data_IF_360170474356
#
_entry.id   IF_360170474356
#
_cell.length_a   1.000
_cell.length_b   1.000
_cell.length_c   1.000
_cell.angle_alpha   90.00
_cell.angle_beta   90.00
_cell.angle_gamma   90.00
#
_symmetry.space_group_name_H-M   'P 1'
#
loop_
_entity.id
_entity.type
_entity.pdbx_description
1 polymer ?
#
# COMPACT_ATOMS: atom_id res chain seq x y z
N UNK A 1 24.93 -8.21 -34.40
CA UNK A 1 23.85 -8.01 -35.44
C UNK A 1 23.63 -9.34 -36.26
N UNK A 2 23.91 -10.59 -35.90
CA UNK A 2 24.05 -12.08 -36.64
C UNK A 2 23.18 -12.71 -35.71
N UNK A 3 22.40 -13.19 -36.35
CA UNK A 3 21.17 -14.16 -35.82
C UNK A 3 20.28 -13.91 -35.65
N UNK A 4 18.87 -12.67 -36.58
CA UNK A 4 17.86 -12.59 -36.21
C UNK A 4 17.60 -12.85 -37.30
N UNK A 5 16.31 -14.21 -37.67
CA UNK A 5 15.72 -14.59 -38.78
C UNK A 5 14.63 -14.27 -38.57
N UNK A 6 14.00 -14.15 -39.42
CA UNK A 6 12.47 -14.00 -40.14
C UNK A 6 11.66 -15.82 -39.43
N UNK A 7 11.20 -15.90 -38.87
CA UNK A 7 10.50 -17.30 -38.39
C UNK A 7 9.39 -17.35 -39.72
N UNK A 8 8.89 -18.41 -40.13
CA UNK A 8 7.89 -19.23 -41.13
C UNK A 8 6.71 -20.06 -39.95
N UNK A 9 6.08 -19.85 -40.36
CA UNK A 9 4.91 -20.57 -38.93
C UNK A 9 5.01 -21.93 -39.82
N UNK A 10 5.80 -22.24 -40.30
CA UNK A 10 5.78 -24.40 -40.28
C UNK A 10 7.29 -24.77 -39.77
N UNK A 11 8.23 -23.68 -38.96
CA UNK A 11 9.16 -24.11 -38.20
C UNK A 11 9.10 -24.32 -37.14
N UNK A 12 9.82 -25.65 -36.68
CA UNK A 12 9.90 -26.45 -35.61
C UNK A 12 10.80 -25.84 -34.63
N UNK A 13 10.61 -25.56 -32.99
CA UNK A 13 11.44 -25.59 -32.54
C UNK A 13 12.90 -25.95 -32.17
N UNK A 14 12.60 -26.95 -32.08
CA UNK A 14 14.27 -27.91 -32.76
C UNK A 14 15.07 -27.33 -33.48
N UNK A 15 14.56 -26.62 -34.64
CA UNK A 15 15.14 -26.43 -35.43
C UNK A 15 16.37 -25.20 -34.69
N UNK A 16 15.77 -24.89 -34.49
CA UNK A 16 16.84 -23.52 -33.71
C UNK A 16 17.60 -23.73 -33.01
N UNK A 17 18.18 -25.11 -32.72
CA UNK A 17 19.42 -25.75 -32.25
C UNK A 17 19.68 -24.98 -31.00
N UNK A 18 18.68 -24.98 -30.16
CA UNK A 18 18.16 -24.42 -28.72
C UNK A 18 18.69 -25.97 -27.65
N UNK A 19 19.99 -25.84 -27.64
CA UNK A 19 20.70 -27.06 -26.47
C UNK A 19 19.93 -26.67 -25.37
N UNK A 20 20.67 -28.28 -24.77
CA UNK A 20 19.52 -27.94 -23.04
C UNK A 20 20.18 -26.70 -22.42
N UNK A 21 18.65 -25.89 -22.07
CA UNK A 21 18.71 -25.15 -21.10
C UNK A 21 18.82 -23.68 -21.49
N UNK A 22 18.86 -23.18 -23.53
CA UNK A 22 19.47 -22.40 -23.89
C UNK A 22 17.88 -21.48 -24.03
N UNK A 23 17.83 -19.80 -23.80
CA UNK A 23 16.36 -19.10 -24.33
C UNK A 23 16.26 -18.66 -25.33
N UNK A 24 15.19 -18.65 -26.19
CA UNK A 24 14.65 -18.20 -27.43
C UNK A 24 13.87 -17.28 -27.05
N UNK A 25 14.27 -15.88 -27.64
CA UNK A 25 13.83 -14.41 -27.38
C UNK A 25 13.03 -14.89 -28.97
N UNK A 26 11.98 -14.17 -28.53
CA UNK A 26 11.01 -14.01 -29.41
C UNK A 26 10.21 -12.33 -29.50
N UNK A 27 10.36 -12.20 -31.04
CA UNK A 27 10.00 -10.54 -31.14
C UNK A 27 9.29 -10.38 -32.07
N UNK A 28 8.08 -10.12 -31.65
CA UNK A 28 6.84 -9.93 -32.34
C UNK A 28 6.81 -8.07 -33.06
N UNK A 29 6.70 -8.21 -34.33
CA UNK A 29 6.59 -7.16 -34.87
C UNK A 29 5.43 -6.77 -36.12
N UNK A 30 4.23 -5.93 -35.84
CA UNK A 30 3.52 -5.42 -37.05
C UNK A 30 4.01 -4.83 -38.10
N UNK A 31 3.63 -5.47 -39.41
CA UNK A 31 4.14 -4.29 -40.92
C UNK A 31 2.95 -3.64 -41.17
N UNK A 32 2.20 -3.57 -40.28
CA UNK A 32 0.98 -2.35 -40.62
C UNK A 32 1.17 -1.60 -39.69
N UNK A 33 1.57 -0.12 -40.40
CA UNK A 33 1.61 1.46 -39.31
C UNK A 33 0.43 1.38 -38.30
N UNK A 34 -0.53 0.81 -38.90
CA UNK A 34 -2.09 1.34 -38.23
C UNK A 34 -2.42 0.37 -36.92
N UNK A 35 -1.89 -0.64 -37.03
CA UNK A 35 -2.02 -1.35 -35.73
C UNK A 35 -0.81 -1.99 -34.89
N UNK A 36 -0.78 -0.90 -33.70
CA UNK A 36 0.29 -1.67 -32.62
C UNK A 36 -0.06 -2.37 -32.16
N UNK A 37 0.72 -3.53 -31.74
CA UNK A 37 0.56 -4.81 -31.10
C UNK A 37 0.84 -4.03 -29.37
N UNK A 38 -0.03 -3.45 -28.63
CA UNK A 38 -0.15 -3.22 -27.10
C UNK A 38 -0.05 -4.59 -26.26
N UNK A 39 1.03 -4.99 -26.01
CA UNK A 39 1.36 -5.81 -24.81
C UNK A 39 0.54 -5.79 -23.82
N UNK A 40 0.16 -4.63 -23.65
CA UNK A 40 -0.73 -4.00 -22.07
C UNK A 40 -2.29 -4.17 -22.42
N UNK A 41 -2.63 -4.71 -23.39
CA UNK A 41 -4.20 -5.04 -23.88
C UNK A 41 -3.79 -6.76 -24.21
N UNK A 42 -2.85 -6.83 -24.76
CA UNK A 42 -2.48 -8.47 -24.81
C UNK A 42 -2.71 -9.58 -23.32
N UNK A 43 -2.63 -8.59 -22.29
CA UNK A 43 -2.44 -9.49 -21.01
C UNK A 43 -3.61 -9.36 -20.13
N UNK A 44 -4.45 -7.73 -20.54
CA UNK A 44 -6.19 -7.52 -19.83
C UNK A 44 -6.78 -8.44 -20.44
N UNK A 45 -6.89 -8.89 -21.33
CA UNK A 45 -8.23 -9.69 -22.08
C UNK A 45 -8.10 -11.52 -21.28
N UNK A 46 -6.73 -11.47 -21.34
CA UNK A 46 -6.15 -13.37 -20.14
C UNK A 46 -6.14 -12.42 -18.76
N UNK A 47 -6.73 -12.32 -18.15
CA UNK A 47 -7.07 -11.58 -17.06
C UNK A 47 -7.33 -12.84 -16.19
N UNK A 48 -8.33 -13.67 -16.60
CA UNK A 48 -8.12 -15.20 -16.31
C UNK A 48 -7.83 -16.12 -17.52
N UNK A 49 -6.35 -16.55 -16.62
CA UNK A 49 -5.53 -17.64 -16.82
C UNK A 49 -6.52 -18.90 -17.31
N UNK A 50 -6.70 -19.46 -18.79
CA UNK A 50 -7.56 -20.46 -18.55
C UNK A 50 -7.27 -21.69 -18.10
N UNK A 51 -8.34 -21.97 -17.47
CA UNK A 51 -7.91 -23.06 -16.36
C UNK A 51 -7.66 -24.79 -17.32
N UNK A 52 -7.39 -24.63 -18.24
CA UNK A 52 -7.02 -25.84 -19.28
C UNK A 52 -6.56 -25.33 -20.74
N UNK A 53 -5.48 -25.69 -21.05
CA UNK A 53 -4.84 -25.70 -22.18
C UNK A 53 -4.57 -27.02 -22.64
N UNK A 54 -4.93 -26.88 -24.31
CA UNK A 54 -4.18 -27.94 -24.88
C UNK A 54 -2.81 -27.86 -25.47
N UNK A 55 -2.30 -28.53 -25.19
CA UNK A 55 -0.82 -29.12 -25.63
C UNK A 55 -0.65 -29.74 -26.69
N UNK A 56 -0.32 -29.61 -28.00
CA UNK A 56 0.21 -30.35 -28.82
C UNK A 56 1.96 -30.80 -28.92
N UNK A 57 1.42 -32.12 -28.95
CA UNK A 57 3.31 -32.56 -28.57
C UNK A 57 3.65 -33.35 -29.87
N UNK A 58 4.75 -33.52 -30.22
CA UNK A 58 5.35 -34.63 -31.21
C UNK A 58 5.20 -35.71 -30.97
N UNK A 59 5.08 -36.64 -30.92
CA UNK A 59 4.83 -38.04 -30.67
C UNK A 59 5.01 -39.15 -31.40
N UNK A 60 6.09 -39.81 -31.17
CA UNK A 60 6.92 -40.80 -32.43
C UNK A 60 5.74 -42.41 -33.01
N UNK A 61 5.05 -42.81 -31.53
CA UNK A 61 4.03 -43.56 -31.89
C UNK A 61 2.88 -42.97 -32.02
N UNK A 62 1.83 -42.24 -32.33
CA UNK A 62 0.76 -41.19 -32.49
C UNK A 62 0.85 -41.61 -34.14
N UNK A 63 -0.51 -41.87 -34.76
CA UNK A 63 -0.81 -42.31 -36.24
C UNK A 63 -0.50 -41.05 -37.01
N UNK A 64 -0.44 -39.97 -36.33
CA UNK A 64 -0.61 -38.62 -37.12
C UNK A 64 0.70 -38.11 -36.61
N UNK A 65 1.66 -38.56 -36.02
CA UNK A 65 2.74 -38.33 -35.68
C UNK A 65 2.34 -36.61 -34.43
N UNK A 66 1.88 -36.40 -34.24
CA UNK A 66 1.18 -35.65 -32.29
C UNK A 66 -0.01 -36.16 -32.13
N UNK A 67 0.37 -35.57 -30.51
CA UNK A 67 -0.67 -35.67 -29.49
C UNK A 67 -0.98 -34.76 -29.22
N UNK A 68 -2.16 -34.72 -28.76
CA UNK A 68 -2.53 -33.26 -27.32
C UNK A 68 -3.05 -33.57 -26.04
N UNK A 69 -2.30 -33.16 -25.00
CA UNK A 69 -2.27 -33.18 -23.87
C UNK A 69 -3.28 -31.81 -23.26
N UNK A 70 -4.25 -32.26 -22.95
CA UNK A 70 -4.90 -31.55 -21.88
C UNK A 70 -4.35 -31.05 -20.56
N UNK A 71 -4.37 -29.93 -19.72
CA UNK A 71 -3.44 -29.89 -18.77
C UNK A 71 -4.22 -28.70 -18.34
N UNK A 72 -4.43 -29.02 -16.58
CA UNK A 72 -5.23 -28.54 -15.82
C UNK A 72 -4.10 -27.74 -15.52
N UNK A 73 -4.57 -26.25 -16.02
CA UNK A 73 -3.78 -25.57 -14.63
C UNK A 73 -4.42 -24.86 -13.68
N UNK A 74 -3.95 -25.04 -12.16
CA UNK A 74 -4.47 -24.32 -10.79
C UNK A 74 -3.59 -23.04 -10.90
N UNK A 75 -5.12 -22.01 -10.68
CA UNK A 75 -4.58 -20.95 -10.70
C UNK A 75 -4.35 -20.54 -8.72
N UNK A 76 -3.26 -20.74 -8.22
CA UNK A 76 -2.71 -20.66 -7.30
C UNK A 76 -2.63 -18.72 -6.76
N UNK A 77 -3.86 -18.13 -7.06
CA UNK A 77 -3.70 -16.93 -6.93
C UNK A 77 -3.38 -16.54 -4.84
N UNK A 78 -2.47 -15.41 -4.89
CA UNK A 78 -2.01 -15.26 -3.82
C UNK A 78 -3.70 -14.33 -2.97
N UNK A 79 -4.12 -15.18 -2.09
CA UNK A 79 -5.09 -14.70 -1.11
C UNK A 79 -4.49 -13.88 0.08
N UNK A 80 -5.11 -12.75 0.02
CA UNK A 80 -4.26 -11.42 0.62
C UNK A 80 -4.60 -12.18 1.92
N UNK A 81 -4.22 -11.81 3.04
CA UNK A 81 -4.29 -12.32 4.64
C UNK A 81 -5.15 -11.06 5.26
N UNK A 82 -5.98 -11.40 6.04
CA UNK A 82 -6.64 -10.06 7.06
C UNK A 82 -6.39 -9.63 7.76
N UNK A 83 -5.37 -8.42 7.52
CA UNK A 83 -4.52 -7.67 8.16
C UNK A 83 -5.30 -6.85 9.57
N UNK A 84 -6.54 -6.75 9.07
CA UNK A 84 -7.59 -5.78 9.93
C UNK A 84 -8.26 -4.90 8.75
N UNK A 85 -9.49 -4.58 9.39
CA UNK A 85 -10.60 -4.20 8.41
C UNK A 85 -12.30 -4.51 8.56
N UNK A 86 -12.69 -4.16 8.26
CA UNK A 86 -14.65 -4.77 8.45
C UNK A 86 -14.76 -5.71 7.87
N UNK A 87 -15.58 -6.71 8.55
CA UNK A 87 -16.29 -8.00 7.71
C UNK A 87 -18.09 -7.32 7.64
N UNK A 88 -18.77 -7.51 6.43
CA UNK A 88 -20.24 -7.43 5.92
C UNK A 88 -20.63 -8.78 7.01
N UNK A 89 -21.27 -8.73 8.08
CA UNK A 89 -22.36 -10.27 8.25
C UNK A 89 -22.92 -10.59 7.32
N UNK A 90 -23.92 -9.82 6.96
CA UNK A 90 -24.96 -10.25 6.11
C UNK A 90 -24.60 -10.70 4.89
N UNK A 91 -23.35 -10.14 3.99
CA UNK A 91 -23.00 -10.16 2.54
C UNK A 91 -21.62 -11.44 2.93
N UNK A 92 -20.90 -11.39 3.72
CA UNK A 92 -19.75 -11.76 3.79
C UNK A 92 -18.52 -11.50 3.60
N UNK A 93 -18.52 -10.18 3.13
CA UNK A 93 -17.25 -9.53 2.06
C UNK A 93 -16.82 -8.88 3.34
N UNK A 94 -15.08 -8.92 3.48
CA UNK A 94 -13.87 -8.41 3.70
C UNK A 94 -13.54 -6.91 2.93
N UNK A 95 -13.68 -5.85 3.76
CA UNK A 95 -13.43 -4.50 3.27
C UNK A 95 -11.31 -4.57 4.30
N UNK A 96 -10.69 -5.03 3.69
CA UNK A 96 -9.63 -4.47 3.58
C UNK A 96 -9.44 -3.12 4.05
N UNK A 97 -7.99 -2.50 5.02
CA UNK A 97 -7.55 -1.51 5.00
C UNK A 97 -6.56 -0.44 3.88
N UNK A 98 -6.81 0.43 3.39
CA UNK A 98 -5.95 0.62 2.74
C UNK A 98 -4.62 0.87 2.32
N UNK A 99 -3.92 1.16 3.54
CA UNK A 99 -2.65 0.71 3.54
C UNK A 99 -2.17 -0.90 2.99
N UNK A 100 -3.28 -1.56 2.86
CA UNK A 100 -2.50 -3.23 2.50
C UNK A 100 -3.01 -3.35 1.05
N UNK A 101 -4.09 -2.72 0.55
CA UNK A 101 -4.46 -2.47 -1.25
C UNK A 101 -3.25 -2.39 -2.04
N UNK A 102 -2.03 -1.07 -1.55
CA UNK A 102 -1.29 -0.65 -2.29
C UNK A 102 -0.10 -1.77 -2.17
N UNK A 103 0.33 -2.51 -3.23
CA UNK A 103 1.52 -3.49 -2.92
C UNK A 103 2.56 -2.50 -2.74
N UNK A 104 3.87 -3.34 -2.44
CA UNK A 104 4.93 -2.59 -1.70
C UNK A 104 5.68 -1.47 -2.82
N UNK A 105 5.66 -0.67 -2.95
CA UNK A 105 6.24 0.65 -3.43
C UNK A 105 7.65 -0.07 -4.26
N UNK A 106 7.62 -0.34 -5.12
CA UNK A 106 8.72 -0.42 -6.24
C UNK A 106 10.23 0.10 -5.51
N UNK A 107 11.40 -0.96 -5.29
CA UNK A 107 12.06 -0.95 -4.46
C UNK A 107 13.29 0.40 -5.45
N UNK A 108 13.53 1.49 -4.98
CA UNK A 108 14.53 2.87 -5.23
C UNK A 108 14.93 2.32 -5.93
N UNK A 109 16.41 1.30 -5.16
CA UNK A 109 17.20 1.17 -5.47
C UNK A 109 17.37 -0.25 -6.32
N UNK A 110 18.24 -0.83 -7.16
CA UNK A 110 18.46 -2.05 -7.96
C UNK A 110 19.05 -3.47 -7.31
N UNK A 111 18.78 -4.48 -6.93
CA UNK A 111 18.96 -5.42 -6.55
C UNK A 111 20.24 -5.49 -6.33
N UNK A 112 20.90 -5.12 -7.24
CA UNK A 112 22.64 -5.28 -7.41
C UNK A 112 23.47 -4.35 -6.71
N UNK A 113 22.67 -2.87 -6.10
CA UNK A 113 23.32 -1.80 -5.80
C UNK A 113 22.95 -1.88 -3.87
N UNK A 114 22.17 -3.11 -3.33
CA UNK A 114 22.13 -3.30 -2.04
C UNK A 114 23.02 -3.83 -1.92
N UNK A 115 24.45 -2.81 -0.93
CA UNK A 115 24.89 -3.10 0.12
C UNK A 115 24.79 -3.10 1.61
N UNK A 116 24.63 -4.15 2.79
CA UNK A 116 23.88 -4.24 4.08
C UNK A 116 25.51 -4.12 4.46
N UNK A 117 25.36 -3.32 5.84
CA UNK A 117 25.74 -3.14 6.80
C UNK A 117 25.35 -3.03 8.51
N UNK A 118 23.81 -2.13 8.28
CA UNK A 118 23.49 -0.87 8.93
C UNK A 118 22.81 -2.18 10.06
N UNK A 119 23.18 -1.77 11.27
CA UNK A 119 21.83 -2.28 12.60
C UNK A 119 20.63 -1.05 12.06
N UNK A 120 19.91 -1.59 12.56
CA UNK A 120 18.37 -0.65 12.42
C UNK A 120 18.58 0.41 13.81
N UNK A 121 18.84 1.52 13.42
CA UNK A 121 18.56 2.75 14.46
C UNK A 121 17.23 3.04 13.83
N UNK A 122 16.62 2.68 15.30
CA UNK A 122 15.15 2.90 15.94
C UNK A 122 14.97 4.29 16.34
N UNK A 123 14.31 5.07 16.31
CA UNK A 123 14.13 6.63 16.94
C UNK A 123 13.03 6.24 17.74
N UNK A 124 13.54 6.14 19.01
CA UNK A 124 12.67 5.78 20.70
C UNK A 124 11.83 7.08 20.35
N UNK A 125 10.81 6.96 20.55
CA UNK A 125 9.53 7.93 20.83
C UNK A 125 8.97 7.68 22.34
N UNK A 126 8.56 8.56 23.23
CA UNK A 126 7.90 8.36 24.42
C UNK A 126 6.41 8.91 24.51
N UNK A 127 5.31 8.16 24.59
CA UNK A 127 4.01 8.53 24.21
C UNK A 127 3.59 8.44 26.05
N UNK A 128 2.90 9.38 26.34
CA UNK A 128 2.16 9.23 27.96
C UNK A 128 0.45 8.56 28.12
N UNK A 129 1.05 7.79 28.58
CA UNK A 129 -0.68 6.47 28.89
C UNK A 129 -1.07 7.40 29.55
N UNK A 130 -2.87 7.26 29.77
CA UNK A 130 -3.74 8.07 30.38
C UNK A 130 -4.53 6.71 31.03
N UNK A 131 -4.11 6.70 32.96
CA UNK A 131 -4.93 5.31 33.10
C UNK A 131 -6.04 6.24 34.25
N UNK A 132 -6.81 4.98 34.45
CA UNK A 132 -8.42 5.39 34.88
C UNK A 132 -7.75 5.72 36.74
N UNK A 133 -8.15 6.82 37.22
CA UNK A 133 -7.98 7.11 38.69
C UNK A 133 -9.16 7.23 39.81
N UNK A 134 -9.37 6.35 40.73
CA UNK A 134 -10.17 6.58 41.43
C UNK A 134 -10.31 7.34 42.51
N UNK A 135 -11.48 8.04 42.99
CA UNK A 135 -11.71 9.25 43.55
C UNK A 135 -12.78 8.71 44.15
N UNK A 136 -12.80 8.67 46.07
CA UNK A 136 -13.78 8.38 46.44
C UNK A 136 -14.17 9.88 47.81
N UNK A 137 -15.09 9.80 47.59
CA UNK A 137 -15.94 10.87 49.10
C UNK A 137 -16.71 10.59 49.87
N UNK A 138 -16.92 10.92 51.03
CA UNK A 138 -17.53 10.02 51.90
C UNK A 138 -17.97 11.63 52.73
N UNK A 139 -19.30 11.43 53.25
CA UNK A 139 -20.35 12.46 53.79
C UNK A 139 -19.72 12.65 54.94
N UNK A 140 -19.78 13.78 56.22
CA UNK A 140 -19.31 13.92 57.40
C UNK A 140 -20.66 13.06 58.24
N UNK A 141 -20.88 12.34 58.98
CA UNK A 141 -21.91 11.77 59.98
C UNK A 141 -21.14 12.50 61.35
N UNK A 142 -22.42 12.63 62.27
CA UNK A 142 -22.04 12.68 63.86
C UNK A 142 -21.51 11.64 64.32
N UNK A 143 -21.69 10.32 63.90
CA UNK A 143 -21.25 9.11 64.54
C UNK A 143 -19.43 8.58 64.09
N UNK A 144 -19.39 9.66 62.86
CA UNK A 144 -17.85 9.39 62.52
C UNK A 144 -17.25 10.36 62.52
N UNK A 145 -15.79 10.29 63.06
CA UNK A 145 -14.99 11.85 62.90
C UNK A 145 -14.15 11.48 61.52
N UNK A 146 -14.39 12.75 60.41
CA UNK A 146 -13.62 12.42 59.35
C UNK A 146 -12.76 13.88 59.55
N UNK A 147 -11.34 13.01 59.32
CA UNK A 147 -10.54 14.61 59.01
C UNK A 147 -9.93 15.47 58.19
N UNK A 148 -10.26 17.21 58.21
CA UNK A 148 -10.25 17.77 56.94
C UNK A 148 -8.81 18.46 56.87
N UNK A 149 -8.84 18.07 57.40
CA UNK A 149 -6.88 18.54 57.69
C UNK A 149 -6.07 19.13 56.45
N UNK A 150 -6.31 18.23 55.18
CA UNK A 150 -6.01 18.67 54.04
C UNK A 150 -7.39 19.66 53.01
N UNK A 151 -8.37 19.78 53.89
CA UNK A 151 -9.61 20.49 52.90
C UNK A 151 -9.23 21.93 52.48
N UNK A 152 -9.72 21.97 51.73
CA UNK A 152 -9.75 23.90 51.18
C UNK A 152 -10.91 24.08 51.10
N UNK A 153 -11.43 25.40 51.78
CA UNK A 153 -12.32 26.76 51.49
C UNK A 153 -11.67 27.15 50.34
N UNK A 154 -12.54 26.93 48.89
CA UNK A 154 -12.67 27.84 48.02
C UNK A 154 -13.98 29.01 47.68
N UNK A 155 -13.38 30.54 47.46
CA UNK A 155 -14.67 30.79 47.29
C UNK A 155 -14.86 30.80 45.62
N UNK A 156 -16.31 30.73 45.41
CA UNK A 156 -16.73 30.63 43.99
C UNK A 156 -16.20 32.00 42.98
N UNK A 157 -15.72 31.69 42.19
CA UNK A 157 -15.81 32.84 41.02
C UNK A 157 -17.24 33.42 40.81
N UNK A 158 -17.35 34.55 39.80
CA UNK A 158 -18.59 34.55 38.82
C UNK A 158 -18.40 33.56 37.97
N UNK A 159 -19.87 32.71 37.34
CA UNK A 159 -20.08 31.51 36.53
C UNK A 159 -19.40 32.10 35.03
N UNK A 160 -18.97 31.59 34.43
CA UNK A 160 -18.89 31.89 32.96
C UNK A 160 -19.56 31.40 32.41
N UNK A 161 -20.40 31.72 31.34
CA UNK A 161 -21.10 30.78 30.34
C UNK A 161 -20.60 30.19 29.01
N UNK A 162 -20.94 29.58 28.89
CA UNK A 162 -20.48 28.43 27.59
C UNK A 162 -19.94 29.70 26.43
N UNK A 163 -20.66 30.19 26.34
CA UNK A 163 -20.61 31.52 25.40
C UNK A 163 -19.20 32.53 25.17
N UNK A 164 -19.45 33.19 26.82
CA UNK A 164 -18.34 33.81 27.03
C UNK A 164 -17.10 32.96 27.07
N UNK A 165 -17.24 31.78 27.44
CA UNK A 165 -16.10 30.96 27.40
C UNK A 165 -15.41 30.55 25.62
N UNK A 166 -16.56 30.42 25.14
CA UNK A 166 -16.07 30.32 23.86
C UNK A 166 -15.18 31.61 23.13
N UNK A 167 -15.96 32.78 23.56
CA UNK A 167 -16.25 34.05 23.19
C UNK A 167 -14.45 34.25 23.39
N UNK A 168 -14.23 34.21 24.31
CA UNK A 168 -12.59 34.55 25.92
C UNK A 168 -11.57 33.16 24.70
N UNK A 169 -11.87 32.19 24.53
CA UNK A 169 -11.30 31.21 24.10
C UNK A 169 -10.34 31.86 22.55
N UNK A 170 -11.50 32.09 21.70
CA UNK A 170 -11.32 32.69 20.15
C UNK A 170 -10.78 31.99 19.11
N UNK A 171 -11.17 30.62 19.00
CA UNK A 171 -10.30 29.34 18.60
C UNK A 171 -10.27 29.63 17.28
N UNK A 172 -11.54 30.63 16.31
CA UNK A 172 -11.45 30.95 15.02
C UNK A 172 -10.39 31.72 14.93
N UNK A 173 -10.51 33.00 15.52
CA UNK A 173 -9.36 33.82 14.88
C UNK A 173 -7.83 33.07 15.23
N UNK A 174 -7.82 32.17 16.23
CA UNK A 174 -6.18 31.97 16.50
C UNK A 174 -5.99 30.65 15.45
N UNK A 175 -6.96 30.25 14.68
CA UNK A 175 -6.53 28.93 14.06
C UNK A 175 -6.59 29.96 12.70
N UNK A 176 -7.52 31.11 12.25
CA UNK A 176 -6.87 31.53 10.75
C UNK A 176 -5.34 32.13 11.01
N UNK A 177 -5.38 32.69 12.16
CA UNK A 177 -3.89 33.19 12.51
C UNK A 177 -2.32 32.44 12.58
N UNK A 178 -2.89 31.40 12.66
CA UNK A 178 -1.81 30.66 12.57
C UNK A 178 -1.69 29.66 10.98
N UNK A 179 -3.29 29.62 10.72
CA UNK A 179 -3.16 29.18 9.21
C UNK A 179 -2.41 30.45 7.85
N UNK A 180 -2.74 31.71 8.35
CA UNK A 180 -1.98 32.69 7.48
C UNK A 180 -0.45 32.38 8.12
N UNK A 181 0.03 32.52 9.01
CA UNK A 181 1.62 32.66 9.11
C UNK A 181 2.00 31.34 8.50
N UNK A 182 1.73 30.06 8.74
CA UNK A 182 1.70 28.42 8.11
C UNK A 182 2.00 28.46 6.96
N UNK A 183 0.53 29.42 5.89
CA UNK A 183 1.01 29.38 4.65
C UNK A 183 2.17 30.45 4.09
N UNK A 184 2.14 31.82 4.70
CA UNK A 184 3.26 32.53 4.51
C UNK A 184 4.42 31.62 4.46
N UNK A 185 5.02 30.84 6.07
CA UNK A 185 6.24 29.78 5.82
C UNK A 185 6.27 29.74 4.54
N UNK A 186 5.45 28.44 4.39
CA UNK A 186 5.43 27.27 3.45
C UNK A 186 6.01 28.02 2.21
N UNK A 187 4.88 29.27 1.37
CA UNK A 187 5.45 29.85 0.27
C UNK A 187 6.83 30.41 0.19
N UNK A 188 6.82 30.55 1.42
CA UNK A 188 8.57 31.40 1.61
C UNK A 188 9.66 30.16 1.62
N UNK A 189 9.58 29.15 1.61
CA UNK A 189 10.45 27.92 1.56
C UNK A 189 10.34 27.52 0.38
N UNK A 190 9.37 27.50 -0.10
CA UNK A 190 9.06 27.19 -1.98
C UNK A 190 9.36 28.00 -2.76
N UNK A 191 9.76 29.49 -2.08
CA UNK A 191 10.39 30.71 -3.19
C UNK A 191 12.15 30.35 -2.68
N UNK A 192 12.39 30.04 -1.94
CA UNK A 192 14.13 29.64 -1.53
C UNK A 192 14.19 28.50 -2.05
N UNK A 193 13.61 27.53 -1.92
CA UNK A 193 14.04 26.45 -2.68
C UNK A 193 14.00 26.49 -4.19
N UNK A 194 13.47 26.68 -4.85
CA UNK A 194 13.00 27.06 -6.11
C UNK A 194 14.35 28.29 -6.53
N UNK A 195 14.56 29.44 -6.03
CA UNK A 195 15.20 30.01 -5.74
C UNK A 195 16.80 29.57 -6.04
N UNK A 196 16.93 28.30 -4.82
CA UNK A 196 18.63 27.36 -5.00
C UNK A 196 18.58 26.25 -6.21
N UNK A 197 17.63 25.96 -6.52
CA UNK A 197 16.90 24.99 -8.45
C UNK A 197 17.15 25.91 -9.34
N UNK A 198 17.68 27.57 -9.49
CA UNK A 198 17.50 27.86 -10.36
C UNK A 198 18.77 28.40 -10.58
N UNK A 199 19.72 28.54 -9.31
CA UNK A 199 21.19 28.88 -9.16
C UNK A 199 21.99 27.54 -9.65
#
# INVERSE_FOLDING_TARGET
KEGRSLVSDDKVLNEFNVGDFNMLELYLYSKNPDFTISATNAYKEFATVPDVITVHMLDSDAEDGWRDIVVEMMNQCIEKPFIGGYVNKDSGVEYHHGYSQTGPPKPKVHHMQKSHRDTQTYFLRNRLLDTNYAQATQMAKEDLWIPSITDRILVAGPYETAEEWEKRRDVERKVRTIQRLVNFYIHSVLFKICLFILL
#
